data_IF_214356008348
#
_entry.id   IF_214356008348
#
_cell.length_a   1.000
_cell.length_b   1.000
_cell.length_c   1.000
_cell.angle_alpha   90.00
_cell.angle_beta   90.00
_cell.angle_gamma   90.00
#
_symmetry.space_group_name_H-M   'P 1'
#
loop_
_entity.id
_entity.type
_entity.pdbx_description
1 polymer ?
#
# COMPACT_ATOMS: atom_id res chain seq x y z
N UNK A 1 -55.22 -26.50 16.91
CA UNK A 1 -54.05 -26.67 16.47
C UNK A 1 -53.11 -25.60 15.57
N UNK A 2 -52.38 -25.57 15.82
CA UNK A 2 -51.59 -23.69 15.44
C UNK A 2 -50.06 -25.25 14.52
N UNK A 3 -50.24 -24.17 13.24
CA UNK A 3 -49.46 -24.74 12.35
C UNK A 3 -48.31 -23.52 11.94
N UNK A 4 -47.00 -23.21 11.87
CA UNK A 4 -46.48 -22.06 12.32
C UNK A 4 -45.57 -21.69 11.25
N UNK A 5 -45.95 -20.50 10.77
CA UNK A 5 -45.17 -19.89 9.12
C UNK A 5 -44.34 -18.48 9.31
N UNK A 6 -43.78 -18.36 10.65
CA UNK A 6 -43.17 -17.12 10.67
C UNK A 6 -41.98 -17.24 10.88
N UNK A 7 -41.09 -18.05 10.71
CA UNK A 7 -39.43 -18.41 10.82
C UNK A 7 -39.08 -18.05 9.26
N UNK A 8 -40.03 -18.20 7.59
CA UNK A 8 -39.31 -18.07 6.53
C UNK A 8 -39.28 -16.22 5.90
N UNK A 9 -40.04 -15.77 6.33
CA UNK A 9 -40.16 -14.44 6.39
C UNK A 9 -39.12 -13.10 7.15
N UNK A 10 -38.00 -13.47 7.56
CA UNK A 10 -37.22 -12.67 8.80
C UNK A 10 -36.06 -12.86 7.72
N UNK A 11 -35.42 -13.76 6.86
CA UNK A 11 -34.30 -14.17 6.78
C UNK A 11 -33.90 -13.66 5.17
N UNK A 12 -34.68 -12.53 4.71
CA UNK A 12 -34.98 -11.99 3.23
C UNK A 12 -34.01 -10.55 2.88
N UNK A 13 -34.27 -9.76 4.09
CA UNK A 13 -33.67 -8.44 3.75
C UNK A 13 -32.31 -8.10 4.32
N UNK A 14 -31.66 -9.59 5.40
CA UNK A 14 -30.32 -9.24 5.67
C UNK A 14 -29.09 -9.82 4.56
N UNK A 15 -29.98 -10.55 3.81
CA UNK A 15 -28.43 -10.72 2.74
C UNK A 15 -28.13 -9.55 1.46
N UNK A 16 -28.65 -9.01 1.30
CA UNK A 16 -29.00 -7.77 0.30
C UNK A 16 -28.64 -6.55 0.57
N UNK A 17 -28.09 -6.22 2.61
CA UNK A 17 -27.35 -5.30 2.87
C UNK A 17 -25.48 -5.52 2.73
N UNK A 18 -25.79 -6.88 2.79
CA UNK A 18 -24.09 -7.22 2.80
C UNK A 18 -23.26 -7.69 1.21
N UNK A 19 -23.95 -7.90 0.27
CA UNK A 19 -23.43 -7.51 -1.11
C UNK A 19 -22.82 -5.91 -1.21
N UNK A 20 -23.59 -4.79 -0.97
CA UNK A 20 -23.35 -3.53 -1.33
C UNK A 20 -21.91 -2.79 -0.35
N UNK A 21 -21.36 -3.95 0.34
CA UNK A 21 -20.28 -3.36 1.06
C UNK A 21 -19.09 -3.79 1.06
N UNK A 22 -18.80 -4.33 -0.37
CA UNK A 22 -17.85 -4.78 -0.67
C UNK A 22 -17.39 -4.33 -1.97
N UNK A 23 -18.24 -3.36 -2.76
CA UNK A 23 -18.11 -2.95 -3.76
C UNK A 23 -17.54 -1.61 -3.95
N UNK A 24 -17.21 -0.90 -3.05
CA UNK A 24 -16.71 0.66 -2.47
C UNK A 24 -15.51 0.95 -1.81
N UNK A 25 -14.93 -0.05 -2.01
CA UNK A 25 -12.98 0.05 -1.68
C UNK A 25 -12.67 0.04 -2.49
N UNK A 26 -12.83 1.47 -3.52
CA UNK A 26 -12.01 1.66 -4.44
C UNK A 26 -10.57 2.04 -3.85
N UNK A 27 -9.54 1.77 -4.10
CA UNK A 27 -7.98 2.20 -3.28
C UNK A 27 -7.91 3.53 -4.45
N UNK A 28 -8.20 4.48 -3.73
CA UNK A 28 -8.20 6.01 -3.99
C UNK A 28 -7.38 6.16 -5.20
N UNK A 29 -7.09 6.23 -6.49
CA UNK A 29 -6.44 6.15 -7.61
C UNK A 29 -5.91 7.45 -7.54
N UNK A 30 -4.92 7.24 -6.66
CA UNK A 30 -3.46 8.07 -6.09
C UNK A 30 -2.29 8.14 -7.08
N UNK A 31 -2.50 7.48 -8.77
CA UNK A 31 -1.74 8.08 -9.57
C UNK A 31 -1.78 9.23 -10.55
N UNK A 32 -1.21 9.61 -10.62
CA UNK A 32 -0.83 11.04 -11.10
C UNK A 32 -0.10 10.12 -12.50
N UNK A 33 -1.39 10.93 -13.50
CA UNK A 33 -1.21 10.20 -14.90
C UNK A 33 -0.14 11.17 -15.36
N UNK A 34 1.04 11.50 -16.40
CA UNK A 34 1.65 11.55 -17.02
C UNK A 34 1.97 11.61 -18.43
N UNK A 35 1.22 10.49 -18.94
CA UNK A 35 1.40 10.33 -20.15
C UNK A 35 0.29 9.32 -20.36
N UNK A 36 -0.34 9.71 -21.29
CA UNK A 36 -1.36 8.61 -22.15
C UNK A 36 -1.63 8.54 -23.78
N UNK A 37 -1.33 7.99 -24.50
CA UNK A 37 -1.52 8.00 -25.69
C UNK A 37 -1.04 6.80 -26.67
N UNK A 38 -1.90 6.81 -27.44
CA UNK A 38 -1.43 5.38 -28.28
C UNK A 38 -1.71 4.21 -27.87
N UNK A 39 -2.45 3.70 -26.49
CA UNK A 39 -2.79 3.18 -26.08
C UNK A 39 -1.83 2.67 -24.61
N UNK A 40 -0.82 3.47 -24.84
CA UNK A 40 0.46 3.73 -23.96
C UNK A 40 0.07 4.73 -22.76
N UNK A 41 0.54 4.20 -21.39
CA UNK A 41 0.06 4.52 -20.33
C UNK A 41 1.95 4.90 -19.83
N UNK A 42 1.93 6.14 -19.09
CA UNK A 42 2.90 6.00 -17.87
C UNK A 42 2.35 6.79 -16.69
N UNK A 43 2.21 6.93 -15.59
CA UNK A 43 1.99 7.25 -14.90
C UNK A 43 2.78 7.34 -13.32
N UNK A 44 2.89 7.96 -12.06
CA UNK A 44 3.83 8.18 -11.09
C UNK A 44 2.41 8.37 -9.50
N UNK A 45 2.88 7.43 -8.98
CA UNK A 45 2.32 7.30 -7.61
C UNK A 45 3.33 7.79 -6.60
N UNK A 46 2.81 7.90 -5.33
CA UNK A 46 3.54 7.83 -4.03
C UNK A 46 3.25 8.35 -2.54
N UNK A 47 3.77 7.60 -1.81
CA UNK A 47 2.93 7.77 -0.34
C UNK A 47 4.49 8.95 0.55
N UNK A 48 3.88 9.96 1.16
CA UNK A 48 4.78 10.32 1.59
C UNK A 48 4.32 10.70 3.53
N UNK A 49 5.06 9.81 4.62
CA UNK A 49 4.58 10.44 5.49
C UNK A 49 6.23 11.12 6.51
N UNK A 50 5.88 11.80 7.26
CA UNK A 50 6.59 12.89 8.19
C UNK A 50 5.66 12.78 9.52
N UNK A 51 6.96 12.68 10.75
CA UNK A 51 6.51 13.05 11.77
C UNK A 51 7.25 13.86 12.79
N UNK A 52 7.39 14.84 13.46
CA UNK A 52 8.09 15.39 14.20
C UNK A 52 7.83 14.78 15.43
N UNK A 53 8.84 13.93 16.67
CA UNK A 53 8.62 13.09 17.72
C UNK A 53 9.34 14.27 19.06
N UNK A 54 8.85 14.58 19.48
CA UNK A 54 9.52 15.07 20.68
C UNK A 54 9.06 14.26 21.97
N UNK A 55 10.49 13.15 22.63
CA UNK A 55 10.26 12.63 23.85
C UNK A 55 11.60 12.55 24.39
N UNK A 56 10.83 12.69 25.99
CA UNK A 56 11.85 12.82 26.91
C UNK A 56 11.28 11.32 27.69
N UNK A 57 12.32 10.26 27.85
CA UNK A 57 12.58 8.93 28.32
C UNK A 57 13.82 9.28 29.59
N UNK A 58 12.93 8.54 30.72
CA UNK A 58 13.66 7.99 32.09
C UNK A 58 14.13 6.79 32.28
N UNK A 59 15.32 6.43 32.36
CA UNK A 59 15.77 5.06 32.62
C UNK A 59 16.06 4.68 33.69
N UNK A 60 15.75 3.71 34.49
CA UNK A 60 17.18 3.59 35.93
C UNK A 60 18.61 3.93 35.49
N UNK A 61 18.87 4.77 35.80
CA UNK A 61 20.65 5.21 36.30
C UNK A 61 20.70 6.35 35.17
N UNK A 62 20.92 7.53 35.49
CA UNK A 62 21.15 8.84 34.46
C UNK A 62 21.94 8.96 33.37
N UNK A 63 22.16 8.31 32.76
CA UNK A 63 22.90 7.81 31.71
C UNK A 63 22.70 7.52 30.65
N UNK A 64 21.21 7.41 30.59
CA UNK A 64 20.64 7.21 29.64
C UNK A 64 19.28 7.84 29.84
N UNK A 65 19.32 8.69 30.62
CA UNK A 65 17.90 9.70 29.99
C UNK A 65 18.35 10.77 29.04
N UNK A 66 16.84 10.11 28.27
CA UNK A 66 17.14 10.97 26.88
C UNK A 66 16.03 12.23 26.83
N UNK A 67 16.03 13.35 26.51
CA UNK A 67 15.53 14.35 25.94
C UNK A 67 16.05 14.87 24.78
N UNK A 68 14.93 14.57 23.58
CA UNK A 68 15.27 14.65 22.23
C UNK A 68 13.93 15.13 21.26
N UNK A 69 14.19 15.59 19.96
CA UNK A 69 13.52 16.01 18.91
C UNK A 69 13.66 15.69 17.86
N UNK A 70 13.04 14.95 17.35
CA UNK A 70 13.55 13.79 15.89
C UNK A 70 12.17 14.52 14.72
N UNK A 71 13.14 14.01 13.69
CA UNK A 71 11.92 13.51 12.33
C UNK A 71 11.92 12.34 12.19
N UNK A 72 11.07 11.52 11.72
CA UNK A 72 11.08 10.22 11.57
C UNK A 72 9.35 9.74 10.96
N UNK A 73 9.51 8.52 10.27
CA UNK A 73 8.54 8.25 9.58
C UNK A 73 7.55 7.21 10.33
N UNK A 74 6.54 6.68 10.05
CA UNK A 74 5.95 5.71 10.51
C UNK A 74 6.02 4.29 10.04
N UNK A 75 5.63 3.55 10.33
CA UNK A 75 5.91 2.35 9.69
C UNK A 75 6.15 1.61 8.52
N UNK A 76 5.29 2.18 7.70
CA UNK A 76 5.54 2.42 5.92
C UNK A 76 6.18 3.24 5.56
N UNK A 77 7.62 2.78 4.70
CA UNK A 77 8.00 3.54 4.51
C UNK A 77 7.68 4.72 3.11
N UNK A 78 8.43 5.76 3.06
CA UNK A 78 7.90 6.42 2.26
C UNK A 78 8.37 6.19 0.91
N UNK A 79 7.75 6.41 -0.34
CA UNK A 79 7.98 5.64 -1.86
C UNK A 79 7.61 6.75 -2.67
N UNK A 80 8.37 6.85 -3.82
CA UNK A 80 7.37 7.14 -4.96
C UNK A 80 8.09 6.03 -6.34
N UNK A 81 6.45 5.77 -7.41
CA UNK A 81 6.08 4.65 -7.83
C UNK A 81 6.26 5.40 -9.53
N UNK A 82 6.60 4.55 -10.35
CA UNK A 82 6.70 4.96 -11.64
C UNK A 82 5.92 3.59 -12.32
N UNK A 83 4.71 3.91 -13.20
CA UNK A 83 4.30 2.98 -13.76
C UNK A 83 3.96 3.14 -15.17
N UNK A 84 4.10 2.07 -15.82
CA UNK A 84 3.58 1.96 -17.19
C UNK A 84 2.65 0.67 -17.41
N UNK A 85 2.14 1.33 -18.76
CA UNK A 85 1.06 0.00 -19.17
C UNK A 85 0.96 0.36 -20.58
N UNK A 86 0.73 -1.03 -21.58
CA UNK A 86 0.84 -0.97 -22.78
C UNK A 86 -0.03 -1.82 -23.73
N UNK A 87 -1.79 -1.73 -24.05
CA UNK A 87 -2.14 -2.36 -24.88
C UNK A 87 -1.54 -3.14 -26.00
N UNK A 88 -1.46 -4.37 -26.26
CA UNK A 88 -0.64 -4.59 -28.08
C UNK A 88 -1.70 -6.26 -28.23
N UNK A 89 -2.44 -5.60 -29.06
CA UNK A 89 -3.76 -6.78 -29.35
C UNK A 89 -4.67 -7.29 -28.70
N UNK A 90 -4.54 -8.58 -27.77
CA UNK A 90 -5.44 -9.15 -26.89
C UNK A 90 -4.21 -9.02 -25.56
N UNK A 91 -2.96 -8.34 -25.36
CA UNK A 91 -2.27 -8.50 -24.17
C UNK A 91 -2.36 -7.05 -23.76
N UNK A 92 -2.32 -7.19 -22.23
CA UNK A 92 -1.63 -5.67 -21.72
C UNK A 92 -0.73 -5.74 -21.35
N UNK A 93 0.51 -5.24 -21.05
CA UNK A 93 1.87 -4.82 -20.72
C UNK A 93 1.92 -4.22 -19.52
N UNK A 94 2.58 -4.72 -18.44
CA UNK A 94 2.28 -3.21 -17.42
C UNK A 94 4.25 -3.72 -16.90
N UNK A 95 4.22 -2.92 -15.65
CA UNK A 95 5.35 -2.36 -15.50
C UNK A 95 5.39 -1.42 -14.32
N UNK A 96 6.57 -1.46 -13.40
CA UNK A 96 6.71 -0.83 -11.87
C UNK A 96 8.31 -0.25 -11.87
N UNK A 97 8.24 0.14 -11.19
CA UNK A 97 9.56 0.92 -10.70
C UNK A 97 9.47 1.76 -9.93
N UNK A 98 9.87 1.15 -8.48
CA UNK A 98 9.43 1.68 -7.25
C UNK A 98 10.66 2.43 -6.14
N UNK A 99 10.64 3.36 -5.71
CA UNK A 99 11.91 3.96 -4.68
C UNK A 99 11.84 3.99 -3.40
N UNK A 100 12.44 2.91 -2.64
CA UNK A 100 11.56 3.49 -1.16
C UNK A 100 12.44 4.18 -0.17
N UNK A 101 12.07 5.30 0.69
CA UNK A 101 13.10 6.65 0.96
C UNK A 101 12.60 6.33 2.47
N UNK A 102 14.01 6.31 3.45
CA UNK A 102 14.52 6.05 4.53
C UNK A 102 14.50 7.77 5.09
N UNK A 103 14.09 8.57 5.81
CA UNK A 103 14.14 9.72 6.33
C UNK A 103 14.58 9.62 7.86
N UNK A 104 14.44 9.24 8.77
CA UNK A 104 14.63 8.83 9.93
C UNK A 104 15.85 9.25 10.47
N UNK A 105 16.05 9.95 11.57
CA UNK A 105 16.85 10.60 12.71
C UNK A 105 17.34 9.66 13.44
N UNK A 106 18.83 9.61 13.12
CA UNK A 106 19.51 8.88 14.19
C UNK A 106 19.67 9.55 15.25
N UNK A 107 20.55 9.07 16.71
CA UNK A 107 20.62 9.70 17.76
C UNK A 107 21.75 10.47 17.02
N UNK A 108 22.87 9.95 17.16
CA UNK A 108 24.45 10.62 17.30
C UNK A 108 24.72 11.69 15.61
N UNK A 109 23.34 11.18 14.37
CA UNK A 109 23.66 11.85 13.52
C UNK A 109 22.23 12.58 12.38
N UNK A 110 22.53 13.62 11.95
CA UNK A 110 21.14 14.16 11.48
C UNK A 110 20.51 13.35 10.46
N UNK A 111 19.67 13.83 9.86
CA UNK A 111 18.39 12.94 8.67
C UNK A 111 19.30 12.05 7.54
N UNK A 112 19.10 10.84 8.30
CA UNK A 112 20.09 9.68 7.10
C UNK A 112 19.00 8.86 6.17
N UNK A 113 19.20 9.16 4.66
CA UNK A 113 18.85 8.83 3.42
C UNK A 113 18.83 7.38 2.69
N UNK A 114 17.91 6.39 2.59
CA UNK A 114 18.94 5.31 2.17
C UNK A 114 17.56 4.90 1.20
N UNK A 115 17.91 4.67 -0.08
CA UNK A 115 16.87 4.44 -1.12
C UNK A 115 17.24 2.97 -1.24
N UNK A 116 16.09 2.13 -0.98
CA UNK A 116 15.82 0.69 -1.29
C UNK A 116 14.33 0.72 -2.45
N UNK A 117 15.39 -0.58 -3.74
CA UNK A 117 14.40 -0.99 -4.48
C UNK A 117 13.42 -2.23 -4.21
N UNK A 118 12.38 -1.59 -3.84
CA UNK A 118 11.33 -3.12 -3.65
C UNK A 118 10.33 -3.31 -4.55
N UNK A 119 10.25 -2.62 -5.53
CA UNK A 119 9.48 -2.49 -6.70
C UNK A 119 10.24 -2.72 -7.77
N UNK A 120 10.53 -3.63 -9.11
CA UNK A 120 11.01 -3.66 -10.17
C UNK A 120 10.88 -4.37 -10.99
N UNK A 121 9.71 -4.54 -11.90
CA UNK A 121 8.85 -5.65 -12.11
C UNK A 121 7.78 -4.94 -13.98
N UNK A 122 8.13 -5.97 -14.58
CA UNK A 122 7.11 -6.10 -15.63
C UNK A 122 6.20 -6.79 -15.39
N UNK A 123 4.69 -6.80 -16.20
CA UNK A 123 3.86 -8.03 -16.45
C UNK A 123 2.84 -7.73 -17.52
N UNK A 124 2.74 -9.23 -17.81
CA UNK A 124 1.98 -9.09 -19.26
C UNK A 124 1.02 -10.52 -18.87
N UNK A 125 -0.37 -9.49 -19.37
CA UNK A 125 -1.80 -10.16 -19.03
C UNK A 125 -2.61 -10.15 -20.20
N UNK A 126 -3.77 -11.18 -20.07
CA UNK A 126 -4.72 -11.29 -20.87
C UNK A 126 -5.94 -12.15 -20.48
N UNK A 127 -6.60 -13.23 -21.35
CA UNK A 127 -7.59 -13.54 -20.37
C UNK A 127 -7.30 -14.56 -19.29
N UNK A 128 -6.37 -15.16 -19.40
CA UNK A 128 -5.82 -16.67 -18.90
C UNK A 128 -4.85 -15.78 -17.71
N UNK A 129 -5.01 -14.67 -17.37
CA UNK A 129 -4.42 -13.79 -15.76
C UNK A 129 -3.40 -13.25 -16.27
N UNK A 130 -2.35 -12.98 -15.34
CA UNK A 130 -1.25 -12.40 -15.49
C UNK A 130 0.35 -13.02 -15.06
N UNK A 131 1.14 -12.73 -16.11
CA UNK A 131 2.47 -13.37 -15.02
C UNK A 131 3.09 -11.74 -14.82
N UNK A 132 4.10 -11.71 -13.67
CA UNK A 132 4.96 -10.63 -13.11
C UNK A 132 6.29 -11.57 -13.44
N UNK A 133 7.35 -10.75 -13.82
CA UNK A 133 8.68 -11.05 -14.06
C UNK A 133 9.14 -9.72 -13.03
N UNK A 134 10.16 -10.24 -12.50
CA UNK A 134 11.10 -9.16 -11.66
C UNK A 134 10.59 -9.40 -10.05
N UNK A 135 10.79 -7.96 -9.03
CA UNK A 135 10.75 -8.20 -7.70
C UNK A 135 9.63 -7.15 -7.39
N UNK A 136 8.76 -8.10 -6.90
CA UNK A 136 7.43 -7.27 -5.98
C UNK A 136 7.03 -8.36 -4.75
N UNK A 137 6.34 -7.61 -4.18
CA UNK A 137 6.21 -8.27 -2.61
C UNK A 137 5.58 -10.14 -3.10
N UNK A 138 6.01 -10.69 -1.80
CA UNK A 138 5.54 -12.01 -1.78
C UNK A 138 3.95 -11.79 -1.92
N UNK A 139 3.46 -12.61 -2.77
CA UNK A 139 1.65 -13.23 -2.54
C UNK A 139 1.08 -13.01 -1.27
N UNK A 140 1.76 -13.74 -0.03
CA UNK A 140 1.28 -14.18 1.03
C UNK A 140 1.78 -12.99 2.30
N UNK A 141 2.71 -12.24 1.68
CA UNK A 141 3.32 -10.68 3.03
C UNK A 141 2.65 -9.53 2.62
N UNK A 142 2.04 -9.80 1.14
CA UNK A 142 1.17 -8.19 0.18
C UNK A 142 0.22 -7.57 1.32
N UNK A 143 -0.16 -8.23 2.04
CA UNK A 143 -1.40 -8.14 2.91
C UNK A 143 -0.59 -6.80 4.20
N UNK A 144 -0.04 -7.10 4.71
CA UNK A 144 0.77 -6.64 6.06
C UNK A 144 1.51 -5.35 5.73
N UNK A 145 2.23 -5.36 4.13
CA UNK A 145 2.18 -3.79 3.86
C UNK A 145 1.64 -2.81 3.15
N UNK A 146 0.07 -3.34 2.91
CA UNK A 146 -0.84 -2.28 2.37
C UNK A 146 -1.79 -2.28 2.63
N UNK A 147 -1.88 -3.24 3.77
CA UNK A 147 -3.28 -3.19 4.90
C UNK A 147 -3.10 -2.28 6.28
N UNK A 148 -1.85 -2.43 6.32
CA UNK A 148 -1.37 -1.86 7.90
C UNK A 148 -1.40 -2.95 9.32
N UNK A 149 -1.78 -3.98 8.45
CA UNK A 149 -1.71 -4.90 9.83
C UNK A 149 -0.51 -5.21 10.54
N UNK A 150 -0.49 -5.07 11.34
CA UNK A 150 0.61 -5.56 12.61
C UNK A 150 0.89 -7.11 12.41
N UNK A 151 1.46 -7.85 12.25
CA UNK A 151 1.80 -9.56 12.75
C UNK A 151 1.44 -9.97 14.43
#
# INVERSE_FOLDING_TARGET
>A
MNKNNTAVRRILPLTLASLGALGGLQPAAADILLYDKDETTFSTDGYFNAFYVNSDVDRQGETYDRRQSRVKMGFLPNYIGFNFGRKVDELSLGGRASFWVTINDSETDGTDTAIDVRQFYGTVAGDWGEVLIGKDFGLFSRSNIFLDELL
#
